data_IF_779518031086
#
_entry.id   IF_779518031086
#
_cell.length_a   1.000
_cell.length_b   1.000
_cell.length_c   1.000
_cell.angle_alpha   90.00
_cell.angle_beta   90.00
_cell.angle_gamma   90.00
#
_symmetry.space_group_name_H-M   'P 1'
#
loop_
_entity.id
_entity.type
_entity.pdbx_description
1 polymer ?
#
# COMPACT_ATOMS: atom_id res chain seq x y z
N UNK A 1 -5.99 6.80 -15.63
CA UNK A 1 -7.35 7.34 -15.02
C UNK A 1 -8.48 6.22 -15.43
N UNK A 2 -8.52 6.08 -16.68
CA UNK A 2 -9.67 5.60 -17.61
C UNK A 2 -9.29 3.44 -17.62
N UNK A 3 -8.53 2.98 -16.56
CA UNK A 3 -8.89 1.60 -16.95
C UNK A 3 -9.89 1.32 -16.41
N UNK A 4 -10.98 0.06 -16.50
CA UNK A 4 -12.29 -0.44 -16.39
C UNK A 4 -12.25 -0.51 -14.89
N UNK A 5 -10.56 -1.45 -14.64
CA UNK A 5 -10.40 -2.40 -12.69
C UNK A 5 -9.87 -0.99 -12.36
N UNK A 6 -10.43 -0.36 -11.33
CA UNK A 6 -10.40 0.67 -10.80
C UNK A 6 -9.83 -0.38 -9.08
N UNK A 7 -10.42 -1.48 -8.85
CA UNK A 7 -10.29 -2.17 -7.67
C UNK A 7 -9.20 -2.71 -8.13
N UNK A 8 -8.40 -3.58 -8.56
CA UNK A 8 -7.55 -3.66 -8.78
C UNK A 8 -6.01 -3.07 -8.63
N UNK A 9 -6.55 -1.61 -9.58
CA UNK A 9 -5.56 -0.33 -8.97
C UNK A 9 -5.11 -0.57 -7.48
N UNK A 10 -6.63 -0.45 -6.37
CA UNK A 10 -6.23 -0.08 -5.16
C UNK A 10 -6.11 -1.35 -4.60
N UNK A 11 -5.94 -2.59 -4.59
CA UNK A 11 -5.76 -3.87 -4.55
C UNK A 11 -4.27 -3.55 -4.65
N UNK A 12 -3.68 -3.88 -5.60
CA UNK A 12 -2.24 -3.30 -6.06
C UNK A 12 -2.04 -2.09 -5.31
N UNK A 13 -2.23 -0.82 -5.07
CA UNK A 13 -1.73 -0.58 -4.25
C UNK A 13 -1.76 -0.51 -2.69
N UNK A 14 -2.61 -1.53 -2.39
CA UNK A 14 -2.27 -2.01 -0.53
C UNK A 14 -1.13 -2.92 -0.37
N UNK A 15 -1.26 -3.92 -1.84
CA UNK A 15 0.09 -4.92 -1.83
C UNK A 15 1.59 -4.28 -2.10
N UNK A 16 1.68 -3.11 -2.60
CA UNK A 16 2.96 -2.26 -2.69
C UNK A 16 3.26 -1.62 -1.80
N UNK A 17 2.17 -1.37 -0.46
CA UNK A 17 2.67 -1.44 1.07
C UNK A 17 2.77 -2.26 1.72
N UNK A 18 2.93 -3.52 1.72
CA UNK A 18 3.13 -4.77 2.17
C UNK A 18 4.33 -5.05 1.94
N UNK A 19 4.33 -5.76 0.34
CA UNK A 19 5.44 -6.13 -0.04
C UNK A 19 6.72 -5.31 -0.66
N UNK A 20 6.91 -4.25 0.57
CA UNK A 20 7.36 -3.00 0.07
C UNK A 20 8.54 -2.70 -0.79
N UNK A 21 8.35 -2.18 -1.96
CA UNK A 21 9.99 -1.40 -2.91
C UNK A 21 9.63 -0.37 -3.20
N UNK A 22 10.77 0.37 -3.05
CA UNK A 22 10.98 1.47 -3.37
C UNK A 22 11.66 2.26 -4.64
N UNK A 23 11.25 3.35 -4.91
CA UNK A 23 12.23 3.89 -6.13
C UNK A 23 13.65 4.62 -6.06
N UNK A 24 13.69 5.17 -4.55
CA UNK A 24 14.43 5.89 -4.07
C UNK A 24 15.83 5.08 -3.30
N UNK A 25 15.76 3.77 -3.54
CA UNK A 25 16.19 2.38 -3.25
C UNK A 25 17.28 1.86 -4.05
N UNK A 26 16.54 1.73 -5.63
CA UNK A 26 16.37 0.76 -6.62
C UNK A 26 17.86 1.91 -7.69
N UNK A 27 19.29 1.28 -7.18
CA UNK A 27 20.56 1.74 -8.21
C UNK A 27 20.62 1.10 -9.63
N UNK A 28 20.85 2.34 -10.38
CA UNK A 28 21.45 1.75 -11.71
C UNK A 28 20.31 2.35 -12.86
N UNK A 29 20.63 1.81 -14.29
CA UNK A 29 19.78 2.33 -15.33
C UNK A 29 18.32 2.43 -14.96
N UNK A 30 17.55 3.11 -15.47
CA UNK A 30 16.12 3.07 -15.48
C UNK A 30 15.08 2.31 -14.41
N UNK A 31 15.59 3.47 -12.92
CA UNK A 31 14.84 2.87 -12.35
C UNK A 31 13.23 2.75 -12.28
N UNK A 32 12.73 3.79 -13.00
CA UNK A 32 11.25 3.89 -13.82
C UNK A 32 10.59 2.25 -14.10
N UNK A 33 11.37 2.11 -15.34
CA UNK A 33 11.08 0.33 -15.60
C UNK A 33 10.83 -0.54 -14.42
N UNK A 34 11.91 -0.51 -13.32
CA UNK A 34 11.97 -1.46 -12.39
C UNK A 34 10.33 -1.26 -11.27
N UNK A 35 10.10 -0.05 -11.79
CA UNK A 35 9.04 0.00 -10.71
C UNK A 35 7.69 -0.18 -11.44
N UNK A 36 7.75 0.20 -12.83
CA UNK A 36 6.76 0.12 -14.01
C UNK A 36 6.44 -1.75 -14.00
N UNK A 37 7.23 -2.26 -14.07
CA UNK A 37 7.39 -3.81 -13.89
C UNK A 37 6.40 -4.26 -12.49
N UNK A 38 7.47 -3.70 -11.67
CA UNK A 38 6.65 -3.89 -10.42
C UNK A 38 5.37 -3.89 -10.04
N UNK A 39 5.24 -2.54 -10.25
CA UNK A 39 3.30 -2.68 -10.28
C UNK A 39 2.93 -2.97 -11.17
N UNK A 40 3.22 -3.49 -12.67
CA UNK A 40 2.31 -4.47 -13.09
C UNK A 40 2.20 -6.01 -12.48
N UNK A 41 3.27 -6.52 -12.04
CA UNK A 41 3.13 -7.81 -11.30
C UNK A 41 1.98 -7.61 -10.22
N UNK A 42 2.07 -6.42 -9.29
CA UNK A 42 1.17 -6.12 -8.30
C UNK A 42 -0.85 -6.71 -8.90
N UNK A 43 -0.30 -5.76 -10.34
CA UNK A 43 -1.61 -5.89 -10.80
C UNK A 43 -1.76 -6.97 -11.68
N UNK A 44 -1.21 -7.71 -11.32
CA UNK A 44 -1.62 -9.07 -12.07
C UNK A 44 -1.99 -10.05 -11.05
N UNK A 45 -1.07 -10.00 -9.76
CA UNK A 45 -1.05 -10.88 -9.08
C UNK A 45 -2.55 -10.44 -8.07
N UNK A 46 -3.54 -9.09 -8.14
CA UNK A 46 -3.89 -8.93 -7.27
C UNK A 46 -5.31 -9.38 -6.73
N UNK A 47 -5.84 -10.63 -7.60
CA UNK A 47 -6.82 -11.34 -7.13
C UNK A 47 -6.17 -12.69 -7.23
N UNK A 48 -5.10 -13.08 -7.45
CA UNK A 48 -4.81 -14.81 -7.98
C UNK A 48 -4.06 -15.51 -6.73
N UNK A 49 -3.37 -15.90 -6.93
CA UNK A 49 -3.08 -16.67 -5.61
C UNK A 49 -1.74 -16.25 -4.45
N UNK A 50 -2.23 -15.89 -3.24
CA UNK A 50 -1.09 -15.59 -2.74
C UNK A 50 0.28 -16.19 -2.62
N UNK A 51 0.64 -17.14 -2.71
CA UNK A 51 1.58 -18.25 -2.80
C UNK A 51 2.66 -17.87 -4.38
N UNK A 52 1.71 -17.43 -5.35
CA UNK A 52 2.40 -17.45 -6.73
C UNK A 52 2.53 -15.50 -6.20
N UNK A 53 2.20 -15.06 -5.81
CA UNK A 53 2.28 -13.49 -5.40
C UNK A 53 3.51 -13.46 -4.74
N UNK A 54 3.99 -14.42 -3.60
CA UNK A 54 5.07 -14.11 -2.97
C UNK A 54 6.54 -14.79 -3.61
N UNK A 55 5.75 -15.39 -4.70
CA UNK A 55 7.61 -15.98 -5.71
C UNK A 55 7.16 -15.24 -6.61
N UNK A 56 6.61 -14.82 -7.43
CA UNK A 56 6.74 -13.06 -8.14
C UNK A 56 7.42 -12.13 -7.85
N UNK A 57 7.10 -11.94 -6.49
CA UNK A 57 7.90 -11.00 -5.29
C UNK A 57 9.00 -11.46 -5.41
N UNK A 58 9.49 -12.33 -4.80
CA UNK A 58 10.61 -13.54 -4.28
C UNK A 58 11.62 -12.73 -5.67
N UNK A 59 11.05 -13.31 -6.71
CA UNK A 59 12.47 -13.35 -7.63
C UNK A 59 11.81 -11.73 -8.28
N UNK A 60 11.06 -10.88 -8.66
CA UNK A 60 10.69 -9.99 -8.96
C UNK A 60 12.37 -9.06 -8.78
N UNK A 61 13.38 -8.44 -9.82
CA UNK A 61 13.97 -8.10 -9.78
C UNK A 61 14.40 -6.38 -9.38
N UNK A 62 13.02 -5.86 -9.23
CA UNK A 62 12.99 -4.35 -8.18
C UNK A 62 13.05 -4.88 -6.91
N UNK A 63 12.80 -6.21 -6.19
CA UNK A 63 12.21 -6.31 -5.38
C UNK A 63 14.15 -7.08 -4.54
N UNK A 64 14.65 -7.80 -5.64
CA UNK A 64 16.10 -8.45 -5.34
C UNK A 64 16.92 -7.58 -5.38
N UNK A 65 16.90 -5.94 -6.57
CA UNK A 65 17.56 -4.80 -5.61
C UNK A 65 17.42 -4.27 -4.38
N UNK A 66 16.20 -4.14 -4.22
CA UNK A 66 16.21 -3.02 -3.16
C UNK A 66 16.19 -4.26 -1.45
N UNK A 67 16.38 -5.48 -1.64
CA UNK A 67 16.23 -6.17 -0.18
C UNK A 67 18.02 -7.06 -0.52
N UNK A 68 18.57 -6.80 -1.59
CA UNK A 68 20.49 -7.32 -1.43
C UNK A 68 19.84 -9.52 -1.93
N UNK A 69 18.93 -9.12 -2.40
CA UNK A 69 18.62 -10.73 -3.02
C UNK A 69 19.07 -10.78 -3.85
N UNK A 70 19.18 -10.26 -5.51
CA UNK A 70 19.82 -9.66 -6.52
C UNK A 70 21.03 -9.56 -6.42
N UNK A 71 21.98 -10.77 -6.67
CA UNK A 71 23.48 -10.75 -6.41
C UNK A 71 23.62 -11.35 -5.50
N UNK A 72 23.06 -11.68 -4.31
CA UNK A 72 23.34 -12.64 -3.29
C UNK A 72 24.35 -14.04 -3.88
N UNK A 73 25.21 -14.57 -2.81
CA UNK A 73 26.15 -15.55 -3.24
C UNK A 73 25.65 -16.22 -1.65
N UNK A 74 26.30 -17.51 -1.93
CA UNK A 74 26.71 -19.05 -1.10
C UNK A 74 27.76 -18.81 -0.66
N UNK A 75 28.28 -18.98 0.86
CA UNK A 75 28.87 -18.70 1.97
C UNK A 75 29.88 -18.97 1.27
N UNK A 76 31.63 -18.13 1.42
CA UNK A 76 32.94 -18.51 0.90
C UNK A 76 33.70 -18.13 2.32
N UNK A 77 34.31 -19.76 2.56
CA UNK A 77 35.45 -19.77 3.95
C UNK A 77 36.63 -18.62 3.46
N UNK A 78 37.03 -18.73 2.35
CA UNK A 78 38.31 -18.54 1.85
C UNK A 78 38.19 -16.25 1.68
N UNK A 79 36.71 -16.12 1.84
CA UNK A 79 37.00 -14.19 2.03
C UNK A 79 35.94 -14.12 3.20
N UNK A 80 35.68 -15.28 4.08
CA UNK A 80 34.63 -14.67 5.06
C UNK A 80 33.48 -14.41 4.58
N UNK A 81 32.78 -14.28 3.43
CA UNK A 81 31.27 -14.05 2.97
C UNK A 81 30.33 -14.56 3.55
N UNK A 82 29.44 -14.45 3.92
CA UNK A 82 28.04 -15.13 4.25
C UNK A 82 26.96 -14.76 3.57
N UNK A 83 26.01 -15.43 2.87
CA UNK A 83 24.74 -14.66 2.15
C UNK A 83 24.17 -13.81 3.26
N UNK A 84 23.46 -12.87 2.31
CA UNK A 84 22.58 -11.57 2.63
C UNK A 84 21.43 -11.86 3.05
N UNK A 85 21.14 -12.06 4.62
CA UNK A 85 20.11 -12.14 5.37
C UNK A 85 18.84 -10.80 5.23
N UNK A 86 18.92 -9.87 4.44
CA UNK A 86 17.71 -9.25 4.86
C UNK A 86 17.04 -9.49 3.80
N UNK A 87 16.16 -9.90 2.62
CA UNK A 87 15.20 -10.49 2.44
C UNK A 87 14.74 -11.65 3.31
N UNK A 88 15.71 -12.71 3.69
CA UNK A 88 15.19 -13.62 4.53
C UNK A 88 14.49 -13.28 5.83
N UNK A 89 14.95 -11.81 6.47
CA UNK A 89 14.34 -11.23 7.26
C UNK A 89 12.88 -10.26 6.83
N UNK A 90 13.18 -9.71 5.70
CA UNK A 90 11.24 -9.20 5.49
C UNK A 90 10.59 -10.23 5.23
N UNK A 91 11.06 -11.86 4.11
CA UNK A 91 10.06 -12.18 3.92
C UNK A 91 9.37 -13.07 5.14
N UNK A 92 9.76 -13.19 5.87
CA UNK A 92 9.35 -13.70 7.48
C UNK A 92 8.62 -12.51 7.96
N UNK A 93 9.32 -11.38 8.16
CA UNK A 93 8.71 -10.39 9.37
C UNK A 93 7.87 -9.99 8.66
N UNK A 94 7.80 -9.16 7.09
CA UNK A 94 6.77 -8.10 6.51
C UNK A 94 6.12 -8.96 5.78
N UNK A 95 6.25 -9.90 5.23
CA UNK A 95 5.55 -10.27 4.24
C UNK A 95 4.98 -11.52 4.62
N UNK A 96 5.36 -12.51 5.53
CA UNK A 96 4.41 -13.53 5.89
C UNK A 96 3.95 -13.74 7.24
N UNK A 97 4.82 -13.98 8.11
CA UNK A 97 4.83 -14.28 9.47
C UNK A 97 4.67 -13.22 10.87
N UNK A 98 5.28 -12.30 10.42
CA UNK A 98 5.29 -11.40 11.64
C UNK A 98 6.55 -11.65 12.72
N UNK A 99 6.72 -10.69 13.61
CA UNK A 99 7.76 -10.98 14.71
C UNK A 99 7.08 -11.52 15.59
N UNK A 100 5.98 -12.05 15.95
CA UNK A 100 4.74 -13.00 17.20
C UNK A 100 4.13 -13.46 16.61
N UNK A 101 3.84 -14.61 16.91
CA UNK A 101 3.09 -16.15 17.27
C UNK A 101 1.27 -15.41 17.32
N UNK A 102 0.34 -15.54 15.99
CA UNK A 102 -0.74 -15.23 16.22
C UNK A 102 -1.58 -16.20 15.96
N UNK A 103 -3.13 -15.87 17.19
CA UNK A 103 -3.79 -17.07 17.00
C UNK A 103 -4.67 -16.59 15.58
N UNK A 104 -5.54 -17.47 15.10
CA UNK A 104 -6.58 -17.20 14.24
C UNK A 104 -7.28 -16.23 13.69
N UNK A 105 -7.42 -15.48 15.11
CA UNK A 105 -8.18 -14.19 15.13
C UNK A 105 -6.93 -12.82 15.00
N UNK A 106 -5.62 -12.79 14.38
CA UNK A 106 -4.72 -11.94 14.84
C UNK A 106 -4.27 -11.75 15.99
N UNK A 107 -5.08 -11.68 17.13
CA UNK A 107 -4.39 -11.74 18.43
C UNK A 107 -3.12 -12.49 18.74
N UNK A 108 -1.90 -12.18 19.72
CA UNK A 108 -0.92 -12.34 19.83
C UNK A 108 -1.04 -13.62 20.81
N UNK A 109 -0.38 -14.55 20.32
CA UNK A 109 -0.22 -15.81 21.39
C UNK A 109 0.75 -15.55 22.35
N UNK A 110 0.51 -15.42 23.53
CA UNK A 110 1.42 -15.14 24.66
C UNK A 110 1.83 -16.75 25.20
N UNK A 111 3.00 -16.26 26.29
CA UNK A 111 3.66 -17.59 26.77
C UNK A 111 3.33 -17.56 28.54
N UNK A 112 3.63 -18.38 29.44
CA UNK A 112 3.16 -18.55 30.23
C UNK A 112 3.33 -17.40 31.24
N UNK A 113 4.64 -16.53 30.89
CA UNK A 113 4.46 -15.60 31.44
C UNK A 113 4.05 -14.54 31.04
N UNK A 114 3.37 -14.30 30.24
CA UNK A 114 2.20 -13.26 29.79
C UNK A 114 2.89 -12.24 27.97
N UNK A 115 3.98 -12.81 27.90
CA UNK A 115 4.72 -12.23 26.65
C UNK A 115 4.40 -12.82 25.26
N UNK A 116 4.01 -11.69 24.43
CA UNK A 116 4.48 -12.47 23.32
C UNK A 116 5.42 -13.62 22.75
N UNK A 117 4.38 -14.66 22.13
CA UNK A 117 5.76 -15.06 21.48
C UNK A 117 6.12 -15.11 20.28
N UNK A 118 7.95 -15.10 19.90
CA UNK A 118 8.68 -15.12 18.83
C UNK A 118 8.26 -15.93 17.66
N UNK A 119 8.20 -15.65 16.64
CA UNK A 119 8.46 -16.09 15.36
C UNK A 119 8.97 -17.34 14.74
N UNK A 120 10.18 -16.40 14.98
CA UNK A 120 11.61 -16.99 14.32
C UNK A 120 12.56 -16.04 15.48
N UNK A 121 13.76 -17.19 15.14
CA UNK A 121 14.79 -16.87 15.47
C UNK A 121 15.99 -16.06 14.72
N UNK A 122 17.30 -15.76 15.08
CA UNK A 122 18.65 -15.35 14.34
C UNK A 122 18.89 -16.38 13.29
N UNK A 123 18.54 -17.46 13.91
CA UNK A 123 19.40 -18.27 13.51
C UNK A 123 18.22 -19.49 12.28
N UNK A 124 16.98 -18.35 12.24
CA UNK A 124 15.94 -19.30 10.96
C UNK A 124 16.25 -17.90 10.06
N UNK A 125 16.60 -16.81 10.52
CA UNK A 125 16.86 -15.56 9.27
C UNK A 125 18.53 -15.93 8.43
N UNK A 126 19.64 -16.29 9.56
CA UNK A 126 20.41 -17.09 8.77
C UNK A 126 20.37 -18.56 7.70
N UNK A 127 20.07 -19.31 8.13
CA UNK A 127 19.46 -21.00 7.61
C UNK A 127 18.67 -20.33 6.22
N UNK A 128 17.55 -19.39 6.43
CA UNK A 128 16.71 -19.05 5.19
C UNK A 128 17.11 -18.55 4.26
N UNK A 129 18.13 -17.55 4.45
CA UNK A 129 19.32 -16.49 3.51
C UNK A 129 19.72 -17.75 2.72
N UNK A 130 20.27 -18.94 2.92
CA UNK A 130 21.06 -19.54 2.24
C UNK A 130 19.93 -19.88 0.82
N UNK A 131 19.06 -20.33 0.97
CA UNK A 131 17.81 -20.38 -0.15
C UNK A 131 17.66 -19.28 -0.83
N UNK A 132 17.98 -18.13 -0.95
CA UNK A 132 18.05 -16.92 -1.90
C UNK A 132 19.16 -16.39 -2.37
N UNK A 133 20.03 -17.54 -2.21
CA UNK A 133 21.50 -17.30 -2.99
C UNK A 133 21.86 -17.43 -4.68
N UNK A 134 22.10 -17.20 -5.52
CA UNK A 134 22.63 -17.54 -6.77
C UNK A 134 21.33 -16.82 -7.29
N UNK A 135 20.69 -15.75 -6.74
CA UNK A 135 20.07 -15.03 -8.06
C UNK A 135 20.48 -14.17 -8.42
N UNK A 136 20.40 -13.65 -9.23
CA UNK A 136 20.51 -12.15 -10.11
C UNK A 136 19.76 -11.70 -11.81
N UNK A 137 19.87 -10.94 -12.13
CA UNK A 137 19.50 -10.28 -13.27
C UNK A 137 19.53 -11.39 -14.04
N UNK A 138 17.72 -12.00 -15.27
CA UNK A 138 18.05 -12.45 -16.65
C UNK A 138 18.27 -11.46 -17.30
N UNK A 139 18.83 -11.06 -18.10
CA UNK A 139 19.23 -10.67 -19.63
C UNK A 139 19.01 -10.95 -20.25
N UNK A 140 18.27 -12.08 -20.57
CA UNK A 140 17.66 -13.12 -21.84
C UNK A 140 16.61 -11.81 -22.49
N UNK A 141 17.09 -11.45 -23.84
CA UNK A 141 16.17 -10.80 -25.13
C UNK A 141 16.34 -8.92 -24.34
N UNK A 142 17.52 -8.50 -23.44
CA UNK A 142 17.37 -7.34 -22.66
C UNK A 142 18.38 -6.30 -24.45
N UNK A 143 17.57 -5.74 -24.41
CA UNK A 143 18.87 -4.52 -25.50
C UNK A 143 18.77 -3.17 -24.24
N UNK A 144 19.86 -2.30 -24.02
CA UNK A 144 20.12 -1.13 -23.45
C UNK A 144 18.90 -0.18 -24.31
N UNK A 145 18.94 0.62 -23.34
CA UNK A 145 18.06 1.86 -24.17
C UNK A 145 16.60 1.57 -24.71
N UNK A 146 16.77 0.25 -25.63
CA UNK A 146 15.12 0.15 -26.54
C UNK A 146 14.29 -0.71 -25.91
N UNK A 147 14.74 -1.72 -24.92
CA UNK A 147 13.99 -3.16 -24.50
C UNK A 147 14.30 -3.55 -23.12
N UNK A 148 14.35 -3.12 -21.90
CA UNK A 148 14.39 -3.04 -20.86
C UNK A 148 13.63 -4.26 -19.92
N UNK A 149 13.67 -5.15 -20.74
CA UNK A 149 13.09 -6.98 -20.60
C UNK A 149 13.82 -7.14 -19.02
N UNK A 150 14.89 -6.62 -18.48
CA UNK A 150 15.53 -7.49 -17.63
C UNK A 150 14.91 -7.05 -16.35
N UNK A 151 14.09 -6.15 -16.23
CA UNK A 151 13.51 -5.71 -15.13
C UNK A 151 11.98 -6.13 -15.11
N UNK A 152 11.36 -7.11 -16.18
CA UNK A 152 10.04 -7.74 -16.18
C UNK A 152 10.65 -9.06 -15.89
N UNK A 153 11.51 -9.77 -16.69
CA UNK A 153 11.68 -10.79 -16.14
C UNK A 153 12.15 -11.60 -14.81
N UNK A 154 11.71 -12.65 -14.17
CA UNK A 154 12.07 -12.90 -12.83
C UNK A 154 13.41 -13.05 -12.67
N UNK A 155 14.22 -12.82 -11.88
CA UNK A 155 15.43 -13.24 -11.62
C UNK A 155 16.20 -14.99 -11.46
N UNK A 156 16.82 -14.84 -12.77
CA UNK A 156 17.39 -16.02 -12.97
C UNK A 156 18.44 -16.84 -12.05
N UNK A 157 18.67 -18.24 -11.88
CA UNK A 157 19.58 -18.54 -10.59
C UNK A 157 20.86 -19.71 -11.50
N UNK A 158 21.45 -19.37 -10.16
CA UNK A 158 23.08 -19.66 -11.08
C UNK A 158 23.68 -20.57 -9.60
N UNK A 159 23.42 -22.17 -10.10
CA UNK A 159 24.20 -22.55 -8.86
C UNK A 159 25.09 -23.10 -8.58
N UNK A 160 26.33 -22.54 -9.24
CA UNK A 160 27.66 -21.79 -8.33
C UNK A 160 28.22 -21.06 -7.89
N UNK A 161 26.67 -19.81 -7.65
CA UNK A 161 26.85 -18.90 -6.87
C UNK A 161 25.91 -19.58 -5.68
N UNK A 162 24.53 -20.33 -5.65
CA UNK A 162 24.34 -20.47 -4.71
C UNK A 162 24.96 -21.55 -3.36
N UNK A 163 24.11 -21.12 -2.15
CA UNK A 163 24.47 -21.58 -0.77
C UNK A 163 24.53 -23.25 -1.33
N UNK A 164 26.04 -24.44 -0.49
CA UNK A 164 25.51 -25.80 -0.52
C UNK A 164 25.34 -26.58 0.70
N UNK A 165 25.19 -25.27 1.94
CA UNK A 165 24.92 -26.02 3.14
C UNK A 165 23.40 -26.61 3.36
N UNK A 166 23.17 -26.84 4.19
CA UNK A 166 21.38 -27.39 4.65
C UNK A 166 21.05 -25.90 5.19
N UNK A 167 19.89 -25.48 5.02
CA UNK A 167 19.02 -24.90 5.36
C UNK A 167 18.10 -25.03 6.33
N UNK A 168 17.86 -25.15 8.08
CA UNK A 168 16.67 -25.53 8.37
C UNK A 168 16.49 -24.20 9.65
N UNK A 169 14.88 -24.14 9.29
CA UNK A 169 14.32 -22.69 9.48
C UNK A 169 13.36 -23.19 9.76
N UNK A 170 12.16 -22.40 10.61
CA UNK A 170 10.62 -22.85 11.86
C UNK A 170 10.51 -24.58 11.08
N UNK A 171 11.03 -25.18 11.61
CA UNK A 171 10.75 -26.83 11.84
C UNK A 171 11.32 -27.39 10.24
N UNK A 172 11.33 -26.75 9.59
CA UNK A 172 11.50 -27.55 7.84
C UNK A 172 13.23 -27.50 7.53
N UNK A 173 13.93 -28.50 7.07
CA UNK A 173 14.94 -28.80 6.79
C UNK A 173 15.68 -29.15 5.43
N UNK A 174 16.50 -28.03 4.66
CA UNK A 174 15.96 -28.37 3.12
C UNK A 174 17.82 -28.43 2.82
N UNK A 175 17.97 -29.66 2.53
CA UNK A 175 19.27 -30.26 2.71
C UNK A 175 19.99 -29.33 1.38
N UNK A 176 21.46 -28.79 1.41
CA UNK A 176 22.33 -28.19 0.81
C UNK A 176 22.46 -28.81 -1.03
N UNK A 177 22.24 -29.66 -1.12
CA UNK A 177 22.36 -30.39 -2.51
C UNK A 177 21.25 -30.65 -3.10
N UNK A 178 20.24 -29.89 -2.32
CA UNK A 178 18.61 -29.83 -3.34
C UNK A 178 18.61 -28.49 -4.18
N UNK A 179 18.63 -28.64 -5.99
CA UNK A 179 18.28 -28.24 -6.65
C UNK A 179 17.19 -26.63 -6.51
N UNK A 180 17.84 -25.65 -6.63
CA UNK A 180 17.91 -24.23 -5.61
C UNK A 180 16.47 -23.84 -6.32
N UNK A 181 15.57 -23.82 -7.44
CA UNK A 181 14.90 -23.39 -7.65
C UNK A 181 13.25 -24.85 -6.77
N UNK A 182 13.73 -25.82 -6.40
CA UNK A 182 13.01 -26.82 -5.67
C UNK A 182 13.30 -26.20 -3.97
N UNK A 183 14.66 -25.79 -3.24
CA UNK A 183 14.49 -25.28 -2.38
C UNK A 183 14.06 -24.04 -1.84
N UNK A 184 13.97 -22.71 -3.09
CA UNK A 184 12.83 -22.01 -3.30
C UNK A 184 11.85 -22.27 -2.98
N UNK A 185 11.06 -23.16 -3.42
CA UNK A 185 9.89 -23.96 -3.62
C UNK A 185 9.10 -23.93 -2.24
N UNK A 186 10.41 -25.06 -1.78
CA UNK A 186 10.17 -25.59 -0.10
C UNK A 186 9.99 -24.91 1.01
N UNK A 187 11.11 -23.36 0.93
CA UNK A 187 11.30 -22.62 1.65
C UNK A 187 9.73 -21.48 1.39
N UNK A 188 9.38 -21.17 0.35
CA UNK A 188 8.27 -20.26 0.12
C UNK A 188 6.94 -20.90 0.50
N UNK A 189 6.64 -22.32 0.23
CA UNK A 189 5.79 -23.13 0.79
C UNK A 189 5.73 -23.28 2.26
N UNK A 190 7.06 -23.34 2.66
CA UNK A 190 7.02 -23.43 4.30
C UNK A 190 6.50 -21.82 5.20
N UNK A 191 6.59 -21.04 4.59
CA UNK A 191 6.39 -19.82 4.78
C UNK A 191 4.84 -19.37 4.58
N UNK A 192 4.05 -20.04 3.35
CA UNK A 192 2.64 -19.77 2.93
C UNK A 192 1.77 -20.87 4.05
N UNK A 193 2.65 -22.03 4.10
CA UNK A 193 1.49 -22.83 5.21
C UNK A 193 1.85 -22.70 6.50
N UNK A 194 2.88 -21.99 7.08
CA UNK A 194 2.28 -21.42 8.50
C UNK A 194 1.60 -20.26 8.73
N UNK A 195 1.27 -20.80 10.00
CA UNK A 195 0.08 -20.84 10.76
C UNK A 195 -0.50 -19.24 10.76
N UNK A 196 0.72 -18.42 11.11
CA UNK A 196 0.78 -16.75 11.24
C UNK A 196 0.35 -15.99 10.03
N UNK A 197 0.49 -16.81 8.53
CA UNK A 197 0.32 -16.19 7.47
C UNK A 197 -0.70 -15.72 6.79
N UNK A 198 -2.19 -16.23 7.51
CA UNK A 198 -3.40 -16.24 7.14
C UNK A 198 -4.13 -14.97 8.01
N UNK A 199 -3.85 -15.30 8.84
CA UNK A 199 -4.13 -13.88 10.37
C UNK A 199 -3.56 -12.47 9.42
N UNK A 200 -1.83 -12.71 9.67
CA UNK A 200 -0.80 -11.60 9.81
C UNK A 200 -1.47 -10.99 8.36
N UNK A 201 -1.55 -11.43 7.06
CA UNK A 201 -1.98 -11.18 5.60
C UNK A 201 -3.42 -10.46 6.02
N UNK A 202 -4.27 -10.93 6.84
CA UNK A 202 -6.10 -10.85 6.93
C UNK A 202 -5.94 -9.25 7.57
N UNK A 203 -5.24 -8.94 8.66
CA UNK A 203 -5.10 -8.21 9.55
C UNK A 203 -4.55 -6.40 8.66
N UNK A 204 -3.37 -7.12 7.54
CA UNK A 204 -2.32 -6.00 7.20
C UNK A 204 -3.31 -5.75 5.64
N UNK A 205 -4.42 -6.36 4.88
CA UNK A 205 -4.95 -6.07 3.98
C UNK A 205 -6.31 -5.64 4.24
N UNK A 206 -7.06 -5.38 5.36
CA UNK A 206 -7.89 -4.65 6.72
C UNK A 206 -7.88 -3.59 6.40
N UNK A 207 -6.26 -3.08 6.57
CA UNK A 207 -5.84 -1.90 7.60
C UNK A 207 -5.99 -1.13 6.09
N UNK A 208 -5.25 -1.53 5.22
CA UNK A 208 -4.64 -1.08 3.68
C UNK A 208 -5.89 -0.81 2.85
N UNK A 209 -7.43 -1.11 3.15
CA UNK A 209 -8.72 -1.55 2.49
C UNK A 209 -9.72 -0.13 3.55
N UNK A 210 -9.41 -0.86 4.39
CA UNK A 210 -11.18 -0.12 4.91
C UNK A 210 -10.75 0.29 6.11
N UNK A 211 -10.18 -0.36 7.55
CA UNK A 211 -10.39 0.21 9.13
C UNK A 211 -8.50 0.26 9.38
N UNK A 212 -8.12 1.37 10.29
CA UNK A 212 -6.83 0.79 11.20
C UNK A 212 -6.64 0.10 12.33
N UNK A 213 -8.27 0.02 12.61
CA UNK A 213 -8.24 -0.95 13.97
C UNK A 213 -9.32 -2.07 13.87
N UNK A 214 -9.09 -3.41 13.07
CA UNK A 214 -10.35 -3.86 13.11
C UNK A 214 -9.94 -5.05 14.08
N UNK A 215 -11.31 -5.40 14.29
CA UNK A 215 -11.81 -6.83 15.34
C UNK A 215 -11.02 -7.64 15.14
N UNK A 216 -10.83 -8.79 16.01
CA UNK A 216 -10.23 -9.67 16.15
C UNK A 216 -11.07 -10.99 14.98
N UNK A 217 -12.55 -10.32 15.81
CA UNK A 217 -13.44 -11.03 14.71
C UNK A 217 -13.09 -11.44 13.31
N UNK A 218 -13.16 -9.89 13.15
CA UNK A 218 -12.92 -9.23 11.66
C UNK A 218 -12.09 -10.30 10.82
N UNK A 219 -10.63 -9.53 11.48
CA UNK A 219 -9.66 -10.63 10.79
C UNK A 219 -9.41 -12.22 10.81
N UNK A 220 -10.56 -12.76 11.83
CA UNK A 220 -10.23 -14.24 12.06
C UNK A 220 -11.50 -14.67 10.73
N UNK A 221 -12.36 -14.20 10.61
CA UNK A 221 -13.51 -14.23 9.36
C UNK A 221 -12.38 -14.25 7.78
N UNK A 222 -11.63 -13.39 7.66
CA UNK A 222 -10.87 -13.43 6.75
C UNK A 222 -9.92 -14.00 6.53
N UNK A 223 -9.08 -14.52 7.23
CA UNK A 223 -8.27 -15.84 8.11
C UNK A 223 -7.98 -16.51 7.89
N UNK A 224 -9.34 -17.11 8.16
CA UNK A 224 -10.55 -18.17 7.33
C UNK A 224 -10.23 -18.66 5.73
N UNK A 225 -10.83 -17.64 5.55
CA UNK A 225 -10.88 -17.39 3.61
C UNK A 225 -9.69 -17.36 2.89
N UNK A 226 -8.44 -16.90 3.55
CA UNK A 226 -7.60 -17.47 3.29
C UNK A 226 -6.72 -18.55 3.55
N UNK A 227 -7.01 -18.91 4.63
CA UNK A 227 -6.75 -20.53 5.24
C UNK A 227 -8.00 -21.70 3.85
N UNK A 228 -8.84 -21.46 3.69
CA UNK A 228 -10.13 -21.81 2.54
C UNK A 228 -10.99 -21.27 1.93
N UNK A 229 -11.28 -20.85 0.52
CA UNK A 229 -11.98 -20.19 0.14
C UNK A 229 -13.16 -20.46 -0.05
N UNK A 230 -13.81 -21.88 0.56
CA UNK A 230 -14.78 -22.89 0.89
C UNK A 230 -14.52 -23.46 -0.89
N UNK A 231 -13.49 -24.09 -1.35
CA UNK A 231 -13.42 -24.81 -2.34
C UNK A 231 -12.15 -25.18 -1.96
N UNK A 232 -11.20 -25.21 -0.95
CA UNK A 232 -10.48 -25.61 -0.43
C UNK A 232 -8.86 -25.63 -0.86
N UNK A 233 -9.15 -24.37 -1.43
CA UNK A 233 -7.77 -23.78 -2.12
C UNK A 233 -7.79 -22.17 -0.72
N UNK A 234 -6.12 -22.61 -0.27
CA UNK A 234 -5.48 -21.65 0.38
C UNK A 234 -5.10 -20.53 -0.33
N UNK A 235 -5.35 -19.27 0.20
CA UNK A 235 -4.55 -18.07 -0.24
C UNK A 235 -4.90 -17.63 -1.92
N UNK A 236 -6.31 -17.59 -2.03
CA UNK A 236 -7.05 -17.17 -3.03
C UNK A 236 -7.22 -15.91 -2.80
N UNK A 237 -6.64 -14.86 -3.33
CA UNK A 237 -6.79 -13.43 -2.64
C UNK A 237 -8.15 -12.86 -3.57
N UNK A 238 -8.41 -13.49 -4.38
CA UNK A 238 -10.09 -12.94 -4.93
C UNK A 238 -11.17 -13.33 -3.75
N UNK A 239 -11.21 -14.25 -3.14
CA UNK A 239 -12.09 -14.64 -2.18
C UNK A 239 -11.59 -13.64 -0.97
N UNK A 240 -9.94 -13.49 -0.58
CA UNK A 240 -9.82 -12.71 0.35
C UNK A 240 -10.27 -11.36 0.35
N UNK A 241 -9.84 -10.98 -1.08
CA UNK A 241 -10.54 -9.07 -1.29
C UNK A 241 -12.18 -8.91 -1.13
N UNK A 242 -12.48 -10.08 -1.46
CA UNK A 242 -14.24 -9.84 -1.44
C UNK A 242 -14.64 -9.84 0.03
N UNK A 243 -14.35 -10.82 1.03
CA UNK A 243 -14.19 -11.27 2.92
C UNK A 243 -13.53 -9.93 3.30
N UNK A 244 -12.72 -9.23 2.91
CA UNK A 244 -12.30 -7.99 3.17
C UNK A 244 -13.51 -6.97 3.03
N UNK A 245 -13.63 -6.92 1.70
CA UNK A 245 -14.61 -5.10 1.32
C UNK A 245 -16.51 -5.82 1.75
N UNK A 246 -16.95 -6.86 1.92
CA UNK A 246 -18.05 -7.17 2.23
C UNK A 246 -18.49 -7.98 3.32
N UNK A 247 -17.79 -7.62 4.26
CA UNK A 247 -17.46 -8.12 5.65
C UNK A 247 -18.79 -7.21 6.66
N UNK A 248 -19.59 -7.62 7.35
CA UNK A 248 -20.50 -6.96 8.14
C UNK A 248 -20.14 -5.42 9.05
N UNK A 249 -18.18 -5.83 9.35
CA UNK A 249 -18.10 -4.74 9.92
C UNK A 249 -17.68 -3.35 9.21
N UNK A 250 -17.07 -3.92 7.75
CA UNK A 250 -16.62 -3.28 6.92
C UNK A 250 -18.13 -2.51 6.69
N UNK A 251 -19.07 -3.44 5.77
CA UNK A 251 -20.59 -2.48 5.83
C UNK A 251 -21.57 -2.16 6.27
N UNK A 252 -21.40 -1.81 7.81
CA UNK A 252 -21.68 -1.42 9.05
C UNK A 252 -22.32 0.26 8.27
N UNK A 253 -23.71 0.29 8.48
CA UNK A 253 -23.98 2.09 8.34
C UNK A 253 -22.90 3.18 9.11
N UNK A 254 -22.43 4.06 8.74
CA UNK A 254 -21.74 4.78 9.45
C UNK A 254 -22.20 5.20 10.80
N UNK A 255 -23.39 5.62 10.86
CA UNK A 255 -23.56 6.10 11.95
C UNK A 255 -23.89 5.43 13.22
N UNK A 256 -23.66 4.05 12.91
CA UNK A 256 -23.34 2.82 13.92
C UNK A 256 -22.07 2.57 14.60
N UNK A 257 -21.14 3.50 13.52
CA UNK A 257 -19.39 2.63 13.94
C UNK A 257 -19.36 3.48 15.03
N UNK A 258 -18.19 2.38 16.06
CA UNK A 258 -17.70 3.62 16.90
C UNK A 258 -16.93 4.75 16.45
N UNK A 259 -16.63 5.89 17.44
CA UNK A 259 -16.05 7.18 17.26
C UNK A 259 -14.42 6.88 16.73
N UNK A 260 -14.06 5.68 17.24
CA UNK A 260 -12.70 4.92 16.72
C UNK A 260 -12.58 4.08 15.81
N UNK A 261 -13.63 3.81 14.57
CA UNK A 261 -13.28 3.02 13.93
C UNK A 261 -13.65 3.93 12.51
N UNK A 262 -12.78 3.13 11.63
CA UNK A 262 -12.22 3.85 10.14
C UNK A 262 -10.89 3.94 9.91
N UNK A 263 -10.26 5.06 9.32
CA UNK A 263 -8.79 5.43 9.01
C UNK A 263 -8.83 6.75 8.34
N UNK A 264 -7.09 7.38 8.60
CA UNK A 264 -7.28 8.18 7.65
C UNK A 264 -6.56 8.44 6.66
N UNK A 265 -8.02 8.76 5.59
CA UNK A 265 -7.65 8.86 3.64
C UNK A 265 -6.32 9.08 3.87
N UNK A 266 -5.34 8.49 2.98
CA UNK A 266 -3.93 8.87 2.66
C UNK A 266 -3.75 9.95 1.82
N UNK A 267 -3.03 11.05 1.70
CA UNK A 267 -3.24 12.00 1.10
C UNK A 267 -3.16 11.50 -0.78
N UNK A 268 -2.13 10.69 -1.22
CA UNK A 268 -2.61 10.43 -2.82
C UNK A 268 -3.49 9.84 -2.86
N UNK A 269 -4.22 9.25 -2.23
CA UNK A 269 -5.69 8.82 -2.35
C UNK A 269 -6.71 9.90 -2.39
N UNK A 270 -6.35 11.22 -1.22
CA UNK A 270 -7.53 11.94 -1.22
C UNK A 270 -7.01 12.87 -3.23
N UNK A 271 -5.52 12.71 -3.67
CA UNK A 271 -5.68 13.04 -5.05
C UNK A 271 -6.24 12.63 -6.29
N UNK A 272 -6.33 11.04 -5.97
CA UNK A 272 -6.83 10.53 -7.12
C UNK A 272 -8.38 10.25 -7.15
N UNK A 273 -8.88 10.36 -5.67
CA UNK A 273 -10.15 10.52 -5.59
C UNK A 273 -10.79 11.61 -6.39
N UNK A 274 -10.36 13.23 -6.03
CA UNK A 274 -10.48 13.84 -6.40
C UNK A 274 -10.48 14.48 -8.25
N UNK A 275 -9.35 13.73 -8.70
CA UNK A 275 -8.97 13.01 -10.05
C UNK A 275 -10.47 12.86 -11.15
N UNK A 276 -10.61 11.46 -10.07
CA UNK A 276 -11.34 10.47 -10.42
C UNK A 276 -12.82 11.28 -10.77
N UNK A 277 -12.97 11.71 -9.47
CA UNK A 277 -14.62 12.37 -9.22
C UNK A 277 -14.95 13.22 -10.13
N UNK A 278 -13.88 14.10 -10.18
CA UNK A 278 -14.02 15.36 -11.32
C UNK A 278 -13.66 15.32 -12.72
N UNK A 279 -13.21 13.95 -13.18
CA UNK A 279 -12.53 13.77 -14.49
C UNK A 279 -11.60 14.12 -15.03
N UNK A 280 -10.72 14.34 -14.22
CA UNK A 280 -9.64 14.94 -14.91
C UNK A 280 -8.40 14.26 -16.03
N UNK A 281 -7.96 15.37 -16.75
CA UNK A 281 -7.36 14.68 -17.85
C UNK A 281 -6.13 14.85 -18.30
N UNK A 282 -5.22 14.67 -18.85
CA UNK A 282 -3.85 14.88 -19.41
C UNK A 282 -4.08 15.70 -20.56
N UNK A 283 -3.63 17.02 -20.36
CA UNK A 283 -3.48 17.47 -21.84
C UNK A 283 -2.70 17.35 -23.04
N UNK A 284 -1.54 16.28 -22.72
CA UNK A 284 -0.41 15.70 -23.23
C UNK A 284 -0.63 14.19 -23.25
N UNK A 285 -1.68 13.47 -22.45
CA UNK A 285 -2.10 12.02 -22.77
C UNK A 285 -0.76 11.18 -21.56
N UNK A 286 0.45 11.96 -21.45
CA UNK A 286 1.57 11.83 -20.68
C UNK A 286 1.26 11.15 -19.31
N UNK A 287 0.16 11.81 -18.52
CA UNK A 287 0.09 11.79 -17.15
C UNK A 287 1.25 11.81 -15.80
N UNK A 288 2.10 13.02 -16.25
CA UNK A 288 2.70 13.39 -15.57
C UNK A 288 2.76 14.20 -14.37
N UNK A 289 3.27 13.09 -13.18
CA UNK A 289 2.95 13.56 -11.70
C UNK A 289 4.51 13.27 -11.56
N UNK A 290 5.03 14.18 -11.12
CA UNK A 290 6.22 13.85 -10.55
C UNK A 290 6.45 13.75 -8.78
N UNK A 291 7.49 13.53 -7.89
CA UNK A 291 7.54 13.06 -6.91
C UNK A 291 6.73 14.28 -5.78
N UNK A 292 5.93 14.13 -5.17
CA UNK A 292 4.91 14.49 -4.29
C UNK A 292 5.36 13.95 -2.64
N UNK A 293 6.58 13.68 -2.02
CA UNK A 293 7.58 12.96 -1.13
C UNK A 293 7.32 14.45 0.00
N UNK A 294 7.71 15.40 -0.48
CA UNK A 294 7.24 16.87 0.09
C UNK A 294 6.17 16.92 1.33
N UNK A 295 6.33 17.14 2.46
CA UNK A 295 5.59 17.24 2.95
C UNK A 295 4.71 18.70 3.33
N UNK A 296 5.90 19.40 3.19
CA UNK A 296 5.51 21.24 3.73
C UNK A 296 5.48 21.94 2.24
N UNK A 297 5.05 20.98 0.93
CA UNK A 297 4.58 21.58 -0.39
C UNK A 297 4.07 20.92 -1.13
N UNK A 298 3.61 19.72 -0.90
CA UNK A 298 2.74 18.64 -1.20
C UNK A 298 2.18 17.89 -0.48
N UNK A 299 2.47 15.80 -0.85
CA UNK A 299 1.07 15.48 -0.14
C UNK A 299 1.93 14.94 0.70
N UNK A 300 3.61 14.36 1.13
CA UNK A 300 4.25 13.87 1.90
C UNK A 300 4.28 12.51 1.58
N UNK A 301 3.42 12.02 0.41
CA UNK A 301 3.35 10.79 -0.19
C UNK A 301 4.12 10.53 -1.39
N UNK A 302 4.40 10.12 -2.24
CA UNK A 302 4.19 9.61 -3.55
C UNK A 302 4.62 7.79 -3.87
N UNK A 303 3.77 7.73 -4.83
CA UNK A 303 3.24 6.27 -4.87
C UNK A 303 4.87 5.72 -5.30
N UNK A 304 5.12 4.31 -4.84
CA UNK A 304 6.21 3.31 -5.43
C UNK A 304 7.75 4.68 -4.76
N UNK A 305 7.56 5.48 -3.70
CA UNK A 305 9.37 5.73 -3.31
C UNK A 305 8.40 6.08 -1.64
N UNK A 306 8.77 4.81 -1.36
CA UNK A 306 8.77 4.32 0.15
C UNK A 306 9.55 4.93 0.74
N UNK A 307 9.47 5.67 2.01
CA UNK A 307 10.85 5.89 2.70
C UNK A 307 11.43 4.65 3.65
N UNK A 308 10.87 3.57 3.87
CA UNK A 308 11.73 2.54 4.58
C UNK A 308 10.65 1.20 4.03
N UNK A 309 11.43 0.14 4.33
CA UNK A 309 10.93 -0.90 4.25
C UNK A 309 9.39 -1.37 5.08
N UNK A 310 8.51 -0.43 6.18
CA UNK A 310 7.49 -0.11 6.47
C UNK A 310 6.81 0.80 5.59
N UNK A 311 7.08 0.92 4.57
CA UNK A 311 6.36 1.99 3.45
C UNK A 311 6.39 3.17 4.53
N UNK A 312 5.01 4.28 3.87
CA UNK A 312 4.73 5.25 4.52
C UNK A 312 4.49 5.89 6.27
N UNK A 313 4.29 4.38 6.63
CA UNK A 313 3.58 4.46 7.98
C UNK A 313 3.42 2.85 8.36
N UNK A 314 4.09 2.87 9.91
CA UNK A 314 4.30 1.37 10.32
C UNK A 314 2.56 1.10 10.94
N UNK A 315 2.34 -0.55 10.10
CA UNK A 315 1.21 -1.34 11.25
C UNK A 315 0.35 -1.09 11.92
N UNK A 316 1.78 -1.06 13.04
CA UNK A 316 1.20 -1.03 14.60
C UNK A 316 1.52 0.53 15.21
N UNK A 317 1.63 1.69 14.18
CA UNK A 317 1.38 2.94 14.98
C UNK A 317 0.50 3.41 15.71
N UNK A 318 0.73 4.02 17.34
CA UNK A 318 -0.16 4.11 17.66
C UNK A 318 0.41 6.04 18.10
N UNK A 319 -0.61 6.43 17.42
CA UNK A 319 -0.69 8.69 17.66
C UNK A 319 -0.56 8.38 19.30
N UNK A 320 0.89 8.83 19.42
CA UNK A 320 0.94 9.74 21.04
C UNK A 320 -0.08 10.67 21.32
N UNK A 321 0.02 10.95 22.61
CA UNK A 321 -1.27 11.95 23.19
C UNK A 321 -2.56 12.14 22.67
N UNK A 322 -3.01 10.82 22.58
CA UNK A 322 -4.35 10.80 22.29
C UNK A 322 -5.18 9.49 22.66
N UNK A 323 -6.66 9.80 22.75
CA UNK A 323 -7.38 8.51 23.23
C UNK A 323 -7.52 7.30 22.45
N UNK A 324 -6.52 7.15 21.56
CA UNK A 324 -6.30 5.76 21.15
C UNK A 324 -5.07 5.22 21.64
N UNK A 325 -4.02 6.01 22.13
CA UNK A 325 -2.94 5.75 22.81
C UNK A 325 -3.42 5.10 24.30
N UNK A 326 -4.10 6.02 25.19
CA UNK A 326 -4.92 4.86 26.12
C UNK A 326 -5.57 3.97 25.93
N UNK A 327 -6.48 3.25 24.68
CA UNK A 327 -7.01 2.09 24.65
C UNK A 327 -6.05 1.26 23.49
N UNK A 328 -4.79 1.47 23.35
CA UNK A 328 -3.67 0.61 22.49
C UNK A 328 -4.25 0.54 21.52
N UNK A 329 -4.68 0.99 20.60
CA UNK A 329 -5.68 1.65 19.19
C UNK A 329 -5.03 1.42 18.06
N UNK A 330 -4.20 0.73 16.88
CA UNK A 330 -3.70 1.41 15.88
C UNK A 330 -4.26 2.43 14.96
N UNK A 331 -3.56 3.57 14.56
CA UNK A 331 -3.97 4.41 13.54
C UNK A 331 -2.91 4.75 12.26
N UNK A 332 -2.75 3.75 12.12
CA UNK A 332 -1.06 3.58 11.19
C UNK A 332 -0.89 5.34 10.21
N UNK A 333 -2.21 5.49 9.46
CA UNK A 333 -2.15 6.24 8.59
C UNK A 333 -1.62 8.06 9.41
N UNK A 334 -2.04 8.05 10.36
CA UNK A 334 -1.97 8.94 11.43
C UNK A 334 -0.21 9.43 11.50
N UNK A 335 0.71 8.58 11.11
CA UNK A 335 2.30 8.97 11.34
C UNK A 335 2.78 9.95 10.47
N UNK A 336 1.42 9.79 9.43
CA UNK A 336 1.88 10.98 8.33
C UNK A 336 1.27 12.06 8.88
N UNK A 337 0.98 12.53 9.56
CA UNK A 337 -0.13 13.23 9.91
C UNK A 337 0.80 14.39 11.09
N UNK A 338 1.03 15.61 10.92
CA UNK A 338 1.48 16.86 11.65
C UNK A 338 1.19 18.21 11.08
N UNK A 339 1.56 18.83 11.67
CA UNK A 339 1.34 20.42 11.37
C UNK A 339 1.69 21.17 9.73
N UNK A 340 2.95 20.25 9.74
CA UNK A 340 3.58 20.62 8.13
C UNK A 340 2.80 19.99 7.18
N UNK A 341 2.76 18.59 7.27
CA UNK A 341 1.69 17.75 6.14
C UNK A 341 0.65 17.86 6.24
N UNK A 342 -0.33 18.71 7.22
CA UNK A 342 -1.77 19.47 6.75
C UNK A 342 -1.35 20.52 6.30
N UNK A 343 -0.61 21.68 6.18
CA UNK A 343 -0.99 22.53 5.67
C UNK A 343 -0.24 22.83 4.26
N UNK A 344 0.71 21.67 4.40
CA UNK A 344 1.23 21.25 3.02
C UNK A 344 0.28 20.95 2.20
N UNK A 345 -0.38 19.61 2.87
CA UNK A 345 -1.66 19.21 2.07
C UNK A 345 -2.85 20.11 0.92
N UNK A 346 -3.10 20.82 2.26
CA UNK A 346 -4.46 22.18 1.79
C UNK A 346 -3.58 23.08 0.86
N UNK A 347 -2.61 23.78 0.82
CA UNK A 347 -1.81 24.20 0.04
C UNK A 347 -1.31 23.52 -1.61
N UNK A 348 -1.12 22.66 -1.56
CA UNK A 348 -0.96 21.60 -2.69
C UNK A 348 -2.66 21.25 -3.46
N UNK A 349 -3.42 20.77 -2.61
CA UNK A 349 -4.91 20.46 -3.07
C UNK A 349 -5.60 21.43 -3.70
N UNK A 350 -5.54 22.85 -2.85
CA UNK A 350 -5.67 24.05 -3.77
C UNK A 350 -5.02 24.36 -4.70
N UNK A 351 -4.18 24.44 -5.25
CA UNK A 351 -3.47 24.79 -6.22
C UNK A 351 -3.66 23.50 -7.03
N UNK A 352 -3.31 22.24 -6.67
CA UNK A 352 -4.61 20.79 -7.97
C UNK A 352 -5.73 21.32 -8.36
N UNK A 353 -6.72 21.73 -7.34
CA UNK A 353 -8.06 21.73 -7.91
C UNK A 353 -8.09 22.86 -8.45
N UNK A 354 -7.92 24.33 -8.40
CA UNK A 354 -7.82 25.42 -9.29
C UNK A 354 -7.29 25.60 -10.89
N UNK A 355 -5.94 25.17 -10.69
CA UNK A 355 -4.77 25.47 -11.88
C UNK A 355 -4.39 23.94 -12.66
N UNK A 356 -4.62 22.63 -11.41
CA UNK A 356 -4.40 21.46 -11.75
C UNK A 356 -2.36 20.96 -11.27
N UNK A 357 -2.46 19.80 -11.28
CA UNK A 357 -0.93 19.01 -11.07
C UNK A 357 -0.08 18.78 -12.19
N UNK A 358 0.92 20.36 -11.84
CA UNK A 358 1.71 20.29 -13.50
C UNK A 358 3.05 18.89 -12.87
N UNK A 359 3.62 18.90 -14.46
CA UNK A 359 4.82 17.48 -14.59
C UNK A 359 5.22 18.33 -15.79
N UNK A 360 5.63 19.23 -16.11
CA UNK A 360 6.27 20.12 -16.44
C UNK A 360 5.61 21.71 -16.89
N UNK A 361 6.45 22.78 -17.59
CA UNK A 361 5.82 23.42 -18.18
C UNK A 361 4.69 23.42 -19.30
N UNK A 362 4.76 22.23 -20.07
CA UNK A 362 3.57 21.73 -21.19
C UNK A 362 3.00 20.65 -20.59
N UNK A 363 3.02 19.79 -19.65
CA UNK A 363 2.54 18.43 -18.75
C UNK A 363 1.53 19.16 -17.93
N UNK A 364 0.10 18.54 -17.85
CA UNK A 364 -0.53 18.96 -16.93
C UNK A 364 -1.86 17.86 -16.89
N UNK A 365 -2.15 17.30 -15.09
CA UNK A 365 -2.67 16.98 -15.25
C UNK A 365 -3.77 17.98 -14.43
N UNK A 366 -5.20 17.89 -15.00
CA UNK A 366 -6.42 19.42 -14.60
C UNK A 366 -7.64 18.29 -14.53
N UNK A 367 -8.58 19.00 -14.01
CA UNK A 367 -10.08 19.31 -14.51
C UNK A 367 -10.44 20.51 -15.42
N UNK A 368 -10.73 20.57 -16.48
CA UNK A 368 -11.31 21.20 -17.63
C UNK A 368 -12.17 22.70 -16.73
N UNK A 369 -13.54 22.43 -16.28
CA UNK A 369 -14.53 23.16 -15.86
C UNK A 369 -15.19 22.84 -15.12
N UNK A 370 -15.12 21.48 -14.07
CA UNK A 370 -16.15 21.61 -13.05
C UNK A 370 -17.88 21.41 -13.46
N UNK A 371 -18.26 21.12 -14.88
CA UNK A 371 -19.16 21.47 -15.33
C UNK A 371 -20.43 20.90 -14.81
N UNK A 372 -20.31 19.93 -13.88
CA UNK A 372 -21.69 19.81 -12.78
C UNK A 372 -21.82 20.22 -11.61
N UNK A 373 -20.58 20.77 -11.00
CA UNK A 373 -20.46 21.63 -9.61
C UNK A 373 -20.52 23.44 -10.22
N UNK A 374 -20.08 23.56 -11.43
CA UNK A 374 -20.70 24.93 -12.20
C UNK A 374 -22.07 25.49 -12.56
N UNK A 375 -22.78 24.11 -12.89
CA UNK A 375 -24.34 24.27 -13.11
C UNK A 375 -24.73 24.62 -11.40
N UNK A 376 -24.11 24.29 -10.69
CA UNK A 376 -24.82 24.85 -9.23
C UNK A 376 -24.50 25.99 -8.62
N UNK A 377 -23.24 26.91 -9.07
CA UNK A 377 -22.54 28.23 -8.63
C UNK A 377 -23.22 29.43 -7.64
N UNK A 378 -24.75 29.37 -8.32
CA UNK A 378 -25.86 30.07 -7.61
C UNK A 378 -26.25 29.34 -6.92
N UNK A 379 -26.08 28.31 -6.76
CA UNK A 379 -27.20 27.27 -5.47
C UNK A 379 -26.21 27.04 -4.91
N UNK A 380 -25.33 27.54 -3.24
CA UNK A 380 -24.58 26.86 -2.82
C UNK A 380 -24.64 25.82 -1.72
N UNK A 381 -26.22 25.78 -1.03
CA UNK A 381 -26.66 24.27 -0.72
C UNK A 381 -26.76 23.41 -2.27
N UNK A 382 -27.35 22.88 -2.54
CA UNK A 382 -27.50 22.32 -3.54
C UNK A 382 -25.64 21.92 -4.15
N UNK A 383 -25.32 22.74 -4.21
CA UNK A 383 -23.33 22.62 -4.38
C UNK A 383 -22.91 22.05 -3.46
N UNK A 384 -22.96 22.19 -2.06
CA UNK A 384 -22.56 21.73 -0.83
C UNK A 384 -22.95 20.05 -0.82
N UNK A 385 -24.23 19.83 -0.98
CA UNK A 385 -25.29 18.68 -0.76
C UNK A 385 -24.32 17.76 -1.68
N UNK A 386 -24.36 18.06 -3.12
CA UNK A 386 -23.65 17.42 -3.95
C UNK A 386 -22.08 16.71 -3.69
N UNK A 387 -21.49 18.06 -3.20
CA UNK A 387 -20.07 17.66 -3.37
C UNK A 387 -19.60 16.37 -1.71
N UNK A 388 -20.89 16.83 -0.42
CA UNK A 388 -21.16 15.98 0.57
C UNK A 388 -20.74 14.60 0.02
N UNK A 389 -22.30 14.65 -0.72
CA UNK A 389 -22.44 13.01 -0.97
C UNK A 389 -21.26 12.61 -2.39
N UNK A 390 -20.35 13.01 -2.81
CA UNK A 390 -19.96 12.14 -4.06
C UNK A 390 -18.35 12.07 -3.18
N UNK A 391 -18.03 13.22 -2.88
CA UNK A 391 -16.54 13.50 -1.68
C UNK A 391 -16.75 12.35 -0.56
N UNK A 392 -17.58 12.56 0.41
CA UNK A 392 -17.85 12.49 2.07
C UNK A 392 -18.99 11.40 1.94
N UNK A 393 -19.39 10.98 0.77
CA UNK A 393 -21.06 9.89 1.42
C UNK A 393 -21.95 10.28 1.97
N UNK A 394 -22.28 11.65 2.09
CA UNK A 394 -23.16 12.42 2.89
C UNK A 394 -22.61 12.60 4.51
N UNK A 395 -21.65 12.17 4.95
CA UNK A 395 -21.42 11.75 6.16
C UNK A 395 -20.95 13.54 6.54
N UNK A 396 -20.71 14.81 6.39
CA UNK A 396 -20.43 15.92 6.70
C UNK A 396 -21.65 15.84 7.65
N UNK A 397 -21.30 16.61 8.70
CA UNK A 397 -22.62 16.84 9.78
C UNK A 397 -23.02 18.32 9.38
N UNK A 398 -24.09 18.78 10.15
CA UNK A 398 -24.74 19.50 9.73
C UNK A 398 -24.23 21.14 9.97
N UNK A 399 -23.33 21.00 11.01
CA UNK A 399 -22.20 22.38 11.18
C UNK A 399 -21.54 22.19 10.52
N UNK A 400 -20.76 21.27 9.77
CA UNK A 400 -19.50 21.44 8.36
C UNK A 400 -20.23 21.93 7.76
N UNK A 401 -21.51 21.53 7.14
CA UNK A 401 -22.53 21.86 5.86
C UNK A 401 -22.78 23.15 5.95
N UNK A 402 -22.88 23.77 7.04
CA UNK A 402 -23.27 25.44 7.34
C UNK A 402 -22.13 25.94 7.45
N UNK A 403 -20.92 26.08 7.91
CA UNK A 403 -19.66 26.26 8.00
C UNK A 403 -19.04 26.35 6.49
N UNK A 404 -19.11 25.60 5.25
CA UNK A 404 -18.53 25.50 3.82
C UNK A 404 -19.85 26.49 3.40
N UNK A 405 -20.79 26.26 3.42
CA UNK A 405 -22.11 27.00 2.55
C UNK A 405 -21.65 28.66 3.06
N UNK A 406 -21.54 28.97 4.37
CA UNK A 406 -21.23 30.19 4.78
C UNK A 406 -19.84 30.84 4.27
N UNK A 407 -19.32 30.03 4.14
CA UNK A 407 -17.87 30.51 3.56
C UNK A 407 -17.64 31.01 2.35
N UNK A 408 -18.60 30.05 1.29
CA UNK A 408 -18.80 29.62 -0.23
C UNK A 408 -19.84 30.99 -0.57
N UNK A 409 -20.60 31.15 0.38
CA UNK A 409 -21.67 32.87 -0.14
C UNK A 409 -20.79 33.87 -0.11
N UNK A 410 -19.80 33.89 1.02
CA UNK A 410 -19.34 35.04 0.93
C UNK A 410 -18.31 35.52 -0.44
N UNK A 411 -18.52 34.25 -1.40
CA UNK A 411 -17.52 34.93 -2.81
C UNK A 411 -18.87 35.21 -3.64
N UNK A 412 -18.70 36.62 -3.81
CA UNK A 412 -19.82 36.63 -5.10
C UNK A 412 -19.58 36.51 -6.36
N UNK A 413 -20.14 35.93 -7.23
CA UNK A 413 -19.85 35.14 -8.02
C UNK A 413 -20.39 35.79 -9.48
N UNK A 414 -19.65 37.27 -9.51
CA UNK A 414 -19.90 38.07 -10.38
C UNK A 414 -19.03 38.07 -11.74
N UNK A 415 -18.21 37.17 -11.72
CA UNK A 415 -17.11 36.93 -13.09
C UNK A 415 -16.81 35.89 -13.08
N UNK A 416 -16.85 35.12 -14.10
CA UNK A 416 -16.15 33.88 -13.87
C UNK A 416 -15.04 33.09 -13.29
N UNK A 417 -14.17 33.91 -13.18
CA UNK A 417 -13.03 33.61 -12.19
C UNK A 417 -13.83 33.87 -10.91
N UNK A 418 -14.75 34.46 -10.09
CA UNK A 418 -15.16 34.53 -8.46
C UNK A 418 -16.37 33.24 -8.73
N UNK A 419 -16.76 32.71 -9.74
CA UNK A 419 -17.51 31.55 -10.12
C UNK A 419 -16.91 30.36 -9.97
N UNK A 420 -15.69 30.12 -10.26
CA UNK A 420 -14.30 29.05 -10.20
C UNK A 420 -13.95 29.23 -8.99
N UNK A 421 -13.62 30.88 -8.20
CA UNK A 421 -13.39 30.55 -6.63
C UNK A 421 -14.01 30.05 -5.98
N UNK A 422 -15.51 30.35 -5.94
CA UNK A 422 -16.30 29.32 -5.42
C UNK A 422 -16.37 27.90 -5.24
N UNK A 423 -16.46 27.10 -6.78
CA UNK A 423 -16.48 26.03 -6.74
C UNK A 423 -15.15 25.71 -6.47
N UNK A 424 -14.48 26.23 -6.51
CA UNK A 424 -12.63 25.72 -6.11
C UNK A 424 -12.70 25.33 -4.50
N UNK A 425 -13.58 26.61 -4.09
CA UNK A 425 -13.27 26.26 -2.32
C UNK A 425 -14.05 25.45 -1.83
N UNK A 426 -15.26 25.35 -2.58
CA UNK A 426 -16.27 24.39 -1.84
C UNK A 426 -15.74 23.07 -1.94
N UNK A 427 -14.52 22.91 -2.61
CA UNK A 427 -14.22 21.77 -3.29
C UNK A 427 -13.03 20.98 -2.02
N UNK A 428 -11.92 21.86 -2.00
CA UNK A 428 -11.19 22.34 -1.31
C UNK A 428 -11.54 22.11 0.26
N UNK A 429 -12.76 22.67 0.78
CA UNK A 429 -12.74 22.80 1.90
C UNK A 429 -13.82 21.20 2.38
N UNK A 430 -14.43 20.97 1.52
CA UNK A 430 -14.72 19.40 1.60
C UNK A 430 -13.36 18.02 1.98
N UNK A 431 -12.30 18.49 1.23
CA UNK A 431 -11.18 17.97 0.92
C UNK A 431 -10.41 17.73 2.08
N UNK A 432 -10.45 19.29 3.01
CA UNK A 432 -9.59 19.05 3.88
C UNK A 432 -10.55 19.27 5.24
N UNK A 433 -12.06 19.22 5.56
CA UNK A 433 -12.46 19.17 6.56
C UNK A 433 -12.61 17.27 7.35
N UNK A 434 -12.12 17.33 8.57
CA UNK A 434 -11.53 15.92 9.23
C UNK A 434 -12.84 14.93 9.29
N UNK A 435 -14.02 15.40 8.68
CA UNK A 435 -15.54 14.04 8.34
C UNK A 435 -14.91 13.68 6.98
N UNK A 436 -14.26 14.71 6.32
CA UNK A 436 -13.71 14.03 5.10
C UNK A 436 -12.39 13.03 5.32
N UNK A 437 -11.70 14.12 5.79
CA UNK A 437 -10.13 13.35 5.90
C UNK A 437 -10.05 11.45 6.96
N UNK A 438 -11.11 11.26 7.76
CA UNK A 438 -11.35 10.54 8.33
C UNK A 438 -12.33 9.64 7.61
N UNK A 439 -11.99 7.72 6.81
CA UNK A 439 -12.96 7.30 5.80
C UNK A 439 -13.40 6.29 7.23
N UNK A 440 -15.14 6.13 7.14
CA UNK A 440 -15.68 5.50 8.04
C UNK A 440 -16.43 4.50 7.29
#
# INVERSE_FOLDING_TARGET
MSAPDALRKRVALAWSEIMVVSADGIDGENPSFAMAAYWDLLNQHAFGNYRQLLEAITLNPAMGAYLNTRGNQGENPKTGRLPDENYAREVMQLFTIGLYQLNADGTLKRGANGQPIETYGASDVSNLARVFTGYNWDTTGHVKGTNPVKFRNPMAFTAARHSTMDASFLGTTIAGNTPGAQALGTALDTLFNHANTAPFIAHQLIQRLVTSNPSSAYVGRVAAVFANNGSGVRGDLRAVTKAVLLDSEAREAPSLKSATWGRLREPMLRLVQWARTFGATSNDGKWIVWNKSDASTALGQSPLRSPSVFNFFRPGYVPPNTALATSSLTAPEFQLANETSVAGYVNFMQNAIAYGVYGSSTSKVSVDTYTQEMALVNDPPALVDRLNLILAAGQLSAATVAAIRDAINSINPNSDWARKTRVWSAIVMVMCCPEYLVQK
#
